data_IF_304736128314
#
_entry.id   IF_304736128314
#
_cell.length_a   1.000
_cell.length_b   1.000
_cell.length_c   1.000
_cell.angle_alpha   90.00
_cell.angle_beta   90.00
_cell.angle_gamma   90.00
#
_symmetry.space_group_name_H-M   'P 1'
#
loop_
_entity.id
_entity.type
_entity.pdbx_description
1 polymer ?
#
# COMPACT_ATOMS: atom_id res chain seq x y z
N UNK A 1 -77.80 -19.35 -35.40
CA UNK A 1 -78.04 -17.84 -34.72
C UNK A 1 -76.28 -17.28 -35.12
N UNK A 2 -76.00 -16.49 -36.29
CA UNK A 2 -74.85 -16.13 -35.92
C UNK A 2 -75.18 -15.02 -36.56
N UNK A 3 -74.30 -14.33 -35.51
CA UNK A 3 -74.10 -12.55 -35.30
C UNK A 3 -72.82 -12.15 -36.07
N UNK A 4 -73.11 -11.41 -37.28
CA UNK A 4 -71.60 -10.84 -37.90
C UNK A 4 -71.82 -9.54 -37.45
N UNK A 5 -70.53 -9.33 -36.87
CA UNK A 5 -70.20 -7.95 -36.47
C UNK A 5 -68.90 -7.59 -37.43
N UNK A 6 -69.34 -6.65 -38.27
CA UNK A 6 -69.14 -5.86 -39.51
C UNK A 6 -68.05 -4.66 -38.79
N UNK A 7 -67.32 -5.11 -38.67
CA UNK A 7 -66.11 -3.83 -37.77
C UNK A 7 -65.79 -3.02 -39.15
N UNK A 8 -66.18 -1.61 -38.61
CA UNK A 8 -65.66 -0.60 -40.22
C UNK A 8 -64.40 -0.29 -39.88
N UNK A 9 -63.87 -0.62 -41.14
CA UNK A 9 -62.38 -0.12 -41.34
C UNK A 9 -62.37 1.24 -41.65
N UNK A 10 -63.08 2.52 -41.50
CA UNK A 10 -62.90 3.56 -42.02
C UNK A 10 -62.74 4.49 -40.86
N UNK A 11 -62.76 3.99 -38.79
CA UNK A 11 -62.66 4.93 -38.11
C UNK A 11 -61.18 5.02 -37.83
N UNK A 12 -60.16 3.75 -37.83
CA UNK A 12 -58.79 3.59 -37.73
C UNK A 12 -57.84 4.34 -38.46
N UNK A 13 -58.07 4.56 -39.90
CA UNK A 13 -57.29 5.31 -40.79
C UNK A 13 -57.01 6.91 -40.92
N UNK A 14 -57.87 7.56 -39.75
CA UNK A 14 -57.87 9.14 -39.52
C UNK A 14 -56.94 9.28 -38.19
N UNK A 15 -56.40 8.17 -37.89
CA UNK A 15 -55.49 8.89 -36.24
C UNK A 15 -54.01 8.23 -36.60
N UNK A 16 -53.61 8.37 -37.51
CA UNK A 16 -52.42 8.12 -37.64
C UNK A 16 -51.23 8.07 -39.07
N UNK A 17 -51.89 9.89 -39.32
CA UNK A 17 -50.58 10.40 -40.86
C UNK A 17 -49.04 10.11 -40.48
N UNK A 18 -48.89 9.67 -41.50
CA UNK A 18 -47.20 9.84 -41.09
C UNK A 18 -46.62 10.69 -40.69
N UNK A 19 -46.91 12.23 -41.34
CA UNK A 19 -47.27 13.09 -40.68
C UNK A 19 -46.80 13.78 -39.33
N UNK A 20 -47.84 13.12 -39.04
CA UNK A 20 -47.62 13.82 -37.35
C UNK A 20 -47.53 12.56 -36.42
N UNK A 21 -46.98 11.42 -36.55
CA UNK A 21 -45.69 10.38 -36.52
C UNK A 21 -44.67 10.92 -36.38
N UNK A 22 -43.84 11.54 -37.22
CA UNK A 22 -43.18 12.47 -37.49
C UNK A 22 -42.87 13.72 -36.86
N UNK A 23 -43.62 14.57 -36.43
CA UNK A 23 -43.62 15.57 -35.76
C UNK A 23 -43.83 15.23 -34.36
N UNK A 24 -44.41 14.07 -33.88
CA UNK A 24 -44.21 13.69 -32.43
C UNK A 24 -42.76 13.52 -32.40
N UNK A 25 -41.94 12.82 -33.20
CA UNK A 25 -40.84 12.52 -33.01
C UNK A 25 -39.76 13.52 -33.16
N UNK A 26 -39.65 14.56 -33.62
CA UNK A 26 -38.92 15.68 -33.80
C UNK A 26 -39.16 16.83 -32.21
N UNK A 27 -40.63 16.58 -31.90
CA UNK A 27 -40.72 17.37 -30.40
C UNK A 27 -40.46 16.47 -29.32
N UNK A 28 -39.73 15.39 -29.47
CA UNK A 28 -39.64 14.50 -28.48
C UNK A 28 -37.67 14.39 -28.22
N UNK A 29 -37.35 14.58 -29.93
CA UNK A 29 -35.56 14.50 -29.62
C UNK A 29 -35.27 15.86 -29.34
N UNK A 30 -35.68 16.88 -28.87
CA UNK A 30 -35.34 18.40 -28.37
C UNK A 30 -35.29 18.68 -27.54
N UNK A 31 -34.68 17.44 -26.26
CA UNK A 31 -34.56 17.80 -25.02
C UNK A 31 -33.23 17.23 -24.39
N UNK A 32 -32.17 16.77 -25.15
CA UNK A 32 -31.19 16.84 -24.26
C UNK A 32 -30.76 18.24 -24.51
N UNK A 33 -31.08 18.73 -23.20
CA UNK A 33 -30.49 19.82 -22.96
C UNK A 33 -28.75 19.40 -22.16
N UNK A 34 -28.52 20.30 -22.72
CA UNK A 34 -27.03 20.26 -22.38
C UNK A 34 -27.14 21.06 -21.17
N UNK A 35 -27.31 20.98 -20.40
CA UNK A 35 -27.08 21.50 -18.71
C UNK A 35 -25.48 21.75 -18.43
N UNK A 36 -25.36 23.04 -18.05
CA UNK A 36 -23.95 23.25 -17.00
C UNK A 36 -24.64 22.25 -15.54
N UNK A 37 -23.92 22.07 -15.08
CA UNK A 37 -23.96 21.19 -13.99
C UNK A 37 -23.13 21.72 -12.99
N UNK A 38 -22.92 22.48 -11.84
CA UNK A 38 -22.60 22.11 -10.99
C UNK A 38 -22.88 21.54 -9.55
N UNK A 39 -21.44 20.73 -9.06
CA UNK A 39 -22.01 19.70 -7.91
C UNK A 39 -20.76 20.08 -6.70
N UNK A 40 -21.58 20.68 -5.78
CA UNK A 40 -20.23 20.67 -4.73
C UNK A 40 -20.11 19.69 -3.72
N UNK A 41 -18.66 20.08 -3.87
CA UNK A 41 -17.95 18.81 -3.22
C UNK A 41 -16.68 19.15 -1.82
N UNK A 42 -16.26 18.42 -1.69
CA UNK A 42 -15.18 18.29 -0.54
C UNK A 42 -14.24 19.46 -0.82
N UNK A 43 -13.96 19.42 -2.20
CA UNK A 43 -12.70 20.48 -2.45
C UNK A 43 -13.26 21.25 -2.76
N UNK A 44 -14.52 21.75 -2.89
CA UNK A 44 -15.31 22.82 -3.80
C UNK A 44 -16.23 22.86 -4.89
N UNK A 45 -16.24 23.78 -5.58
CA UNK A 45 -17.58 23.49 -6.53
C UNK A 45 -17.26 23.03 -7.95
N UNK A 46 -17.18 22.03 -8.28
CA UNK A 46 -17.13 21.50 -9.71
C UNK A 46 -18.12 21.53 -10.65
N UNK A 47 -17.68 22.16 -12.05
CA UNK A 47 -18.26 22.76 -12.86
C UNK A 47 -18.34 22.25 -14.06
N UNK A 48 -19.59 21.26 -14.87
CA UNK A 48 -19.45 21.02 -16.07
C UNK A 48 -20.00 21.23 -17.13
N UNK A 49 -20.23 21.55 -18.24
CA UNK A 49 -20.34 22.09 -19.04
C UNK A 49 -20.70 20.81 -20.20
N UNK A 50 -21.87 20.58 -20.30
CA UNK A 50 -22.04 19.93 -21.96
C UNK A 50 -21.92 18.44 -21.44
N UNK A 51 -22.05 18.15 -20.16
CA UNK A 51 -21.31 16.53 -19.22
C UNK A 51 -20.08 16.47 -19.13
N UNK A 52 -19.16 17.20 -19.76
CA UNK A 52 -17.74 17.66 -18.92
C UNK A 52 -17.44 18.64 -18.59
N UNK A 53 -16.29 18.15 -17.38
CA UNK A 53 -15.56 18.76 -16.19
C UNK A 53 -15.24 20.26 -17.22
N UNK A 54 -14.84 21.31 -16.47
CA UNK A 54 -14.58 22.72 -17.10
C UNK A 54 -12.76 22.63 -16.77
N UNK A 55 -12.11 23.53 -17.19
CA UNK A 55 -10.74 23.79 -17.36
C UNK A 55 -10.43 23.87 -15.79
N UNK A 56 -11.03 24.68 -14.93
CA UNK A 56 -10.77 25.00 -13.91
C UNK A 56 -11.18 23.41 -12.73
N UNK A 57 -12.44 22.88 -13.20
CA UNK A 57 -12.84 21.80 -12.67
C UNK A 57 -11.84 20.41 -12.63
N UNK A 58 -11.08 20.68 -13.68
CA UNK A 58 -9.96 19.88 -14.09
C UNK A 58 -9.03 19.78 -13.64
N UNK A 59 -8.00 20.93 -13.40
CA UNK A 59 -6.89 21.48 -12.84
C UNK A 59 -7.33 20.97 -11.25
N UNK A 60 -8.45 21.36 -10.31
CA UNK A 60 -8.87 21.23 -8.90
C UNK A 60 -9.20 19.64 -8.98
N UNK A 61 -9.31 18.72 -9.87
CA UNK A 61 -9.21 17.29 -9.77
C UNK A 61 -8.10 16.77 -9.65
N UNK A 62 -7.27 17.09 -10.49
CA UNK A 62 -5.72 16.86 -10.77
C UNK A 62 -5.06 16.94 -9.06
N UNK A 63 -5.04 18.59 -8.88
CA UNK A 63 -4.39 18.94 -7.93
C UNK A 63 -4.49 18.03 -6.67
N UNK A 64 -5.98 17.83 -6.37
CA UNK A 64 -6.66 16.78 -5.21
C UNK A 64 -5.66 15.64 -5.39
N UNK A 65 -5.66 15.08 -6.60
CA UNK A 65 -5.15 13.65 -6.79
C UNK A 65 -3.43 13.49 -6.52
N UNK A 66 -3.13 14.90 -7.02
CA UNK A 66 -1.86 14.66 -6.37
C UNK A 66 -1.12 14.96 -5.11
N UNK A 67 -2.41 16.37 -4.38
CA UNK A 67 -2.27 15.76 -3.07
C UNK A 67 -2.63 14.26 -2.31
N UNK A 68 -3.17 13.57 -2.86
CA UNK A 68 -4.20 12.77 -2.31
C UNK A 68 -2.92 11.36 -2.15
N UNK A 69 -2.26 11.75 -3.54
CA UNK A 69 -0.59 10.30 -4.05
C UNK A 69 -0.01 11.03 -2.96
N UNK A 70 0.81 12.24 -2.88
CA UNK A 70 1.53 12.80 -1.98
C UNK A 70 0.97 12.21 -0.22
N UNK A 71 0.08 11.96 0.03
CA UNK A 71 -0.32 11.67 1.57
C UNK A 71 0.02 10.01 1.32
N UNK A 72 -0.31 9.62 0.47
CA UNK A 72 -0.01 8.09 0.28
C UNK A 72 1.00 7.81 -0.14
N UNK A 73 1.87 8.63 -0.50
CA UNK A 73 3.46 8.47 -0.63
C UNK A 73 3.68 8.70 0.80
N UNK A 74 3.63 9.91 1.30
CA UNK A 74 4.46 9.98 2.49
C UNK A 74 3.86 8.57 3.82
N UNK A 75 2.99 7.99 3.62
CA UNK A 75 2.25 7.26 4.82
C UNK A 75 3.19 5.79 4.43
N UNK A 76 3.24 5.30 2.76
CA UNK A 76 3.98 3.83 2.66
C UNK A 76 5.56 4.23 2.93
N UNK A 77 5.88 5.79 2.87
CA UNK A 77 7.61 5.85 3.21
C UNK A 77 7.93 5.62 4.49
N UNK A 78 6.35 6.04 5.73
CA UNK A 78 7.01 6.19 6.84
C UNK A 78 7.88 4.99 7.87
N UNK A 79 7.56 4.25 7.46
CA UNK A 79 7.87 2.75 8.21
C UNK A 79 8.76 2.82 8.00
N UNK A 80 9.92 2.73 6.57
CA UNK A 80 11.05 3.19 5.87
C UNK A 80 11.80 3.73 6.29
N UNK A 81 11.45 5.08 6.61
CA UNK A 81 12.23 5.91 6.96
C UNK A 81 12.16 6.05 8.23
N UNK A 82 11.38 5.59 9.48
CA UNK A 82 11.76 5.50 10.65
C UNK A 82 12.67 4.72 11.05
N UNK A 83 12.85 3.62 9.81
CA UNK A 83 13.54 2.09 10.38
C UNK A 83 15.31 2.68 10.15
N UNK A 84 14.87 3.41 8.82
CA UNK A 84 16.39 4.08 8.36
C UNK A 84 17.38 5.09 9.29
N UNK A 85 16.58 5.87 9.86
CA UNK A 85 17.02 6.60 10.86
C UNK A 85 17.52 6.05 12.36
N UNK A 86 16.39 4.47 12.66
CA UNK A 86 16.76 4.16 13.79
C UNK A 86 18.43 2.80 13.33
N UNK A 87 18.16 2.63 12.24
CA UNK A 87 19.77 1.63 11.52
C UNK A 87 20.94 2.76 11.67
N UNK A 88 20.60 4.04 11.06
CA UNK A 88 21.62 5.30 11.07
C UNK A 88 22.37 5.96 12.35
N UNK A 89 20.95 5.89 13.18
CA UNK A 89 21.46 5.76 15.11
C UNK A 89 22.34 4.60 15.41
N UNK A 90 22.11 3.37 15.02
CA UNK A 90 22.98 1.82 15.50
C UNK A 90 24.16 2.13 14.67
N UNK A 91 24.56 2.45 13.49
CA UNK A 91 25.41 2.57 12.82
C UNK A 91 26.01 3.65 13.68
N UNK A 92 25.91 4.91 14.09
CA UNK A 92 26.61 5.85 14.50
C UNK A 92 27.06 5.37 15.95
N UNK A 93 26.57 4.15 16.51
CA UNK A 93 27.55 3.35 18.19
C UNK A 93 28.10 2.89 17.78
N UNK A 94 28.53 2.48 16.36
CA UNK A 94 29.20 1.68 16.33
C UNK A 94 28.82 0.04 15.62
N UNK A 95 27.62 -0.02 15.35
CA UNK A 95 27.23 -1.35 14.70
C UNK A 95 27.57 -2.30 13.61
N UNK A 96 27.92 -2.72 13.12
CA UNK A 96 28.41 -3.13 11.42
C UNK A 96 28.14 -4.76 11.52
N UNK A 97 28.64 -5.55 10.47
CA UNK A 97 28.41 -7.47 10.09
C UNK A 97 29.12 -7.62 11.37
N UNK A 98 30.26 -7.06 12.34
CA UNK A 98 31.09 -8.05 13.40
C UNK A 98 30.74 -7.90 14.24
N UNK A 99 29.53 -6.18 14.89
CA UNK A 99 29.55 -5.48 16.29
C UNK A 99 28.07 -5.49 16.62
N UNK A 100 27.23 -5.59 17.53
CA UNK A 100 25.82 -4.98 18.23
C UNK A 100 26.18 -4.51 19.10
N UNK A 101 24.95 -3.72 19.01
CA UNK A 101 24.90 -2.32 19.95
C UNK A 101 24.22 -3.15 21.09
N UNK A 102 24.33 -3.33 22.52
CA UNK A 102 23.76 -3.33 23.46
C UNK A 102 23.35 -2.10 24.18
N UNK A 103 22.03 -2.09 24.19
CA UNK A 103 21.05 -1.49 25.11
C UNK A 103 21.09 -1.62 26.69
N UNK A 104 21.55 -1.14 27.11
CA UNK A 104 21.17 -1.53 28.67
C UNK A 104 19.83 -0.76 29.09
N UNK A 105 18.70 -1.30 30.23
CA UNK A 105 18.48 -0.62 30.88
C UNK A 105 18.81 -0.04 31.74
N UNK A 106 18.95 1.19 31.54
CA UNK A 106 19.08 2.38 31.79
C UNK A 106 17.22 3.44 32.25
N UNK A 107 16.68 3.82 33.41
CA UNK A 107 16.43 5.02 33.88
C UNK A 107 17.08 6.88 33.29
N UNK A 108 18.10 6.21 33.03
CA UNK A 108 18.99 7.65 32.53
C UNK A 108 19.31 7.55 31.35
N UNK A 109 18.54 6.67 30.24
CA UNK A 109 19.11 7.12 28.87
C UNK A 109 17.47 7.69 28.37
N UNK A 110 17.65 8.80 28.34
CA UNK A 110 16.84 9.28 27.61
C UNK A 110 16.91 9.16 25.84
N UNK A 111 15.60 8.30 25.72
CA UNK A 111 15.58 7.40 24.35
C UNK A 111 14.30 8.20 24.11
N UNK A 112 14.30 8.77 22.65
CA UNK A 112 13.78 9.52 22.15
C UNK A 112 12.41 8.02 21.49
N UNK A 113 12.43 7.17 22.22
CA UNK A 113 10.94 6.28 21.08
C UNK A 113 9.93 6.64 22.29
N UNK A 114 8.78 6.33 21.21
CA UNK A 114 7.70 6.84 21.72
C UNK A 114 7.19 5.63 22.81
N UNK A 115 7.65 4.01 23.05
CA UNK A 115 7.09 3.24 24.15
C UNK A 115 8.49 2.18 24.26
N UNK A 116 9.81 3.12 24.59
CA UNK A 116 10.86 2.55 25.32
C UNK A 116 10.32 1.21 26.62
N UNK A 117 11.05 0.24 26.47
CA UNK A 117 10.88 -0.67 27.33
C UNK A 117 12.25 -0.63 28.42
N UNK A 118 12.17 -0.78 29.66
CA UNK A 118 13.11 -0.79 30.85
C UNK A 118 13.20 -1.66 31.28
N UNK A 119 12.91 -3.20 31.03
CA UNK A 119 12.58 -4.23 31.48
C UNK A 119 13.86 -5.27 30.78
N UNK A 120 13.52 -5.02 29.78
CA UNK A 120 14.35 -6.37 29.11
C UNK A 120 15.94 -4.96 28.01
N UNK A 121 17.00 -6.22 28.15
CA UNK A 121 17.82 -5.28 27.41
C UNK A 121 17.93 -5.89 26.06
N UNK A 122 18.59 -5.01 25.01
CA UNK A 122 18.28 -5.23 23.57
C UNK A 122 19.70 -5.29 23.33
N UNK A 123 19.76 -5.94 21.97
CA UNK A 123 20.73 -6.11 21.24
C UNK A 123 20.43 -5.52 19.74
N UNK A 124 21.29 -4.90 19.35
CA UNK A 124 20.77 -4.46 18.14
C UNK A 124 22.07 -4.50 17.26
N UNK A 125 21.81 -4.71 16.16
CA UNK A 125 23.15 -4.99 15.12
C UNK A 125 22.30 -4.44 13.49
N UNK A 126 23.14 -4.45 12.67
CA UNK A 126 22.81 -3.86 11.14
C UNK A 126 23.66 -4.77 10.39
N UNK A 127 22.73 -5.50 9.36
CA UNK A 127 23.90 -6.32 8.28
C UNK A 127 23.73 -5.00 7.28
N UNK A 128 24.78 -5.29 6.52
CA UNK A 128 25.19 -4.74 5.89
C UNK A 128 25.36 -6.13 4.38
N UNK A 129 24.28 -6.33 3.42
CA UNK A 129 24.56 -7.44 2.48
C UNK A 129 25.21 -7.25 0.75
N UNK A 130 25.97 -5.63 1.07
CA UNK A 130 26.58 -5.27 -0.27
C UNK A 130 27.44 -6.05 -1.03
N UNK A 131 28.24 -6.78 -0.07
CA UNK A 131 29.03 -7.42 -0.08
C UNK A 131 29.47 -9.19 0.13
N UNK A 132 27.82 -8.92 0.03
CA UNK A 132 27.25 -10.89 -0.24
C UNK A 132 26.92 -11.04 1.31
N UNK A 133 26.65 -12.40 1.40
CA UNK A 133 26.05 -13.18 2.50
C UNK A 133 26.53 -13.20 3.39
N UNK A 134 26.10 -12.87 4.61
CA UNK A 134 26.31 -12.41 6.23
C UNK A 134 25.96 -13.59 7.36
N UNK A 135 26.93 -14.39 7.83
CA UNK A 135 26.45 -15.41 8.98
C UNK A 135 26.26 -14.88 10.28
N UNK A 136 25.28 -14.88 10.82
CA UNK A 136 24.65 -14.63 12.36
C UNK A 136 24.54 -15.54 13.35
N UNK A 137 25.43 -15.77 14.02
CA UNK A 137 25.62 -16.63 15.27
C UNK A 137 24.91 -16.34 16.45
N UNK A 138 23.66 -17.06 16.67
CA UNK A 138 23.02 -16.63 17.91
C UNK A 138 23.17 -17.96 18.98
N UNK A 139 23.12 -17.50 20.24
CA UNK A 139 23.31 -18.43 21.19
C UNK A 139 21.84 -18.77 21.54
N UNK A 140 21.72 -19.83 22.51
CA UNK A 140 19.99 -20.43 22.85
C UNK A 140 19.72 -19.15 24.03
N UNK A 141 18.66 -18.98 24.01
CA UNK A 141 18.10 -18.35 25.03
C UNK A 141 17.07 -16.76 24.31
N UNK A 142 18.09 -16.37 23.17
CA UNK A 142 17.70 -14.90 22.88
C UNK A 142 16.06 -14.82 22.38
N UNK A 143 15.15 -13.79 22.23
CA UNK A 143 14.56 -13.54 21.42
C UNK A 143 14.72 -12.42 20.65
N UNK A 144 13.97 -12.37 19.69
CA UNK A 144 14.07 -11.40 18.68
C UNK A 144 13.48 -11.68 17.38
N UNK A 145 14.45 -10.89 16.60
CA UNK A 145 13.39 -10.98 14.68
C UNK A 145 14.70 -10.05 13.87
N UNK A 146 14.84 -10.58 13.01
CA UNK A 146 15.72 -9.80 11.95
C UNK A 146 14.48 -9.47 10.68
N UNK A 147 14.33 -7.89 11.12
CA UNK A 147 13.13 -6.98 9.46
C UNK A 147 14.61 -6.81 8.70
N UNK A 148 13.62 -6.48 7.68
CA UNK A 148 14.12 -6.03 6.08
C UNK A 148 14.07 -4.38 6.71
N UNK A 149 14.66 -3.02 5.66
CA UNK A 149 14.39 -1.69 5.82
C UNK A 149 13.29 -1.11 5.54
N UNK A 150 12.19 -2.15 5.55
CA UNK A 150 10.68 -1.46 5.86
C UNK A 150 9.80 -2.10 7.19
N UNK A 151 10.80 -2.50 7.97
CA UNK A 151 10.53 -3.43 9.18
C UNK A 151 9.33 -4.75 8.97
N UNK A 152 9.50 -5.35 7.59
CA UNK A 152 9.03 -6.67 7.78
C UNK A 152 9.76 -7.57 8.49
N UNK A 153 9.11 -8.57 8.89
CA UNK A 153 10.00 -9.78 9.46
C UNK A 153 10.31 -10.81 8.42
N UNK A 154 11.55 -10.96 8.32
CA UNK A 154 12.33 -12.00 7.46
C UNK A 154 12.11 -13.07 8.33
N UNK A 155 12.94 -13.27 10.12
CA UNK A 155 12.21 -14.42 10.53
C UNK A 155 12.86 -14.53 11.79
N UNK A 156 11.85 -14.84 12.54
CA UNK A 156 12.03 -15.13 14.07
C UNK A 156 13.21 -15.62 14.59
N UNK A 157 13.88 -14.61 15.93
CA UNK A 157 15.20 -15.61 16.36
C UNK A 157 14.57 -15.64 18.23
N UNK A 158 15.21 -17.18 18.45
CA UNK A 158 14.76 -17.56 19.29
C UNK A 158 13.11 -18.22 19.29
N UNK A 159 12.57 -18.67 21.05
CA UNK A 159 11.43 -18.99 20.89
C UNK A 159 11.12 -20.11 20.13
N UNK A 160 9.82 -20.84 21.10
CA UNK A 160 9.30 -22.28 20.35
C UNK A 160 9.35 -22.59 18.98
N UNK A 161 8.98 -20.95 18.35
CA UNK A 161 8.54 -21.24 16.79
C UNK A 161 9.36 -20.94 16.35
N UNK A 162 10.78 -20.44 16.17
CA UNK A 162 11.62 -19.95 15.68
C UNK A 162 12.30 -21.08 14.75
N UNK A 163 12.91 -21.05 13.85
CA UNK A 163 13.43 -22.05 12.90
C UNK A 163 14.58 -22.95 14.27
N UNK A 164 15.22 -22.36 14.51
CA UNK A 164 16.24 -23.03 15.75
C UNK A 164 15.50 -23.51 17.13
N UNK A 165 14.69 -23.03 17.39
CA UNK A 165 13.84 -23.72 18.43
C UNK A 165 14.17 -23.09 19.96
N UNK A 166 14.67 -22.05 20.05
CA UNK A 166 15.21 -21.71 20.94
C UNK A 166 17.12 -22.21 21.15
N UNK A 167 17.27 -23.05 20.66
CA UNK A 167 18.88 -23.75 20.76
C UNK A 167 19.83 -23.01 20.47
N UNK A 168 19.60 -21.74 20.15
CA UNK A 168 20.59 -20.93 19.02
C UNK A 168 20.87 -21.98 17.96
N UNK A 169 21.96 -21.31 17.18
CA UNK A 169 21.82 -21.69 15.73
C UNK A 169 22.53 -20.79 14.92
N UNK A 170 23.02 -20.59 13.58
CA UNK A 170 23.34 -19.86 12.45
C UNK A 170 22.40 -20.34 11.69
N UNK A 171 22.37 -18.50 11.05
CA UNK A 171 21.60 -17.57 10.07
C UNK A 171 22.47 -17.44 9.46
N UNK A 172 22.36 -17.65 7.66
CA UNK A 172 23.20 -17.77 6.98
C UNK A 172 22.44 -16.74 5.92
N UNK A 173 22.27 -14.99 6.11
CA UNK A 173 21.47 -14.47 5.05
C UNK A 173 21.99 -13.74 3.89
N UNK A 174 20.96 -14.06 3.29
CA UNK A 174 21.45 -14.10 2.14
C UNK A 174 21.13 -12.59 1.38
N UNK A 175 21.95 -11.91 0.48
CA UNK A 175 21.37 -10.36 -0.40
C UNK A 175 20.60 -10.91 -1.37
N UNK A 176 19.45 -9.96 -2.04
CA UNK A 176 18.82 -9.30 -2.56
C UNK A 176 18.83 -10.33 -3.80
N UNK A 177 18.37 -11.55 -4.60
CA UNK A 177 18.37 -12.14 -5.80
C UNK A 177 19.70 -13.01 -5.52
N UNK A 178 19.95 -13.51 -4.24
CA UNK A 178 20.81 -13.87 -4.58
C UNK A 178 21.13 -15.89 -5.00
N UNK A 179 21.68 -16.04 -6.09
CA UNK A 179 21.42 -17.51 -6.92
C UNK A 179 22.57 -18.39 -7.06
N UNK A 180 23.44 -18.08 -6.20
CA UNK A 180 24.93 -19.08 -6.06
C UNK A 180 24.34 -19.94 -4.95
N UNK A 181 24.73 -21.52 -5.51
CA UNK A 181 25.05 -22.78 -4.38
C UNK A 181 25.27 -22.59 -3.10
N UNK A 182 24.05 -22.69 -2.03
CA UNK A 182 24.66 -22.61 -0.55
C UNK A 182 25.53 -23.41 -0.37
N UNK A 183 26.14 -22.91 1.06
CA UNK A 183 27.66 -23.96 1.27
C UNK A 183 26.62 -25.44 1.79
N UNK A 184 27.35 -26.42 1.92
CA UNK A 184 26.85 -27.46 2.63
C UNK A 184 26.89 -27.60 4.47
N UNK A 185 27.13 -26.82 5.07
CA UNK A 185 26.82 -26.62 6.35
C UNK A 185 25.20 -26.21 6.74
N UNK A 186 24.94 -26.90 8.04
CA UNK A 186 23.81 -26.29 8.59
C UNK A 186 23.57 -25.03 9.06
N UNK A 187 23.11 -24.31 8.38
CA UNK A 187 22.37 -22.81 8.05
C UNK A 187 20.85 -22.88 8.08
N UNK A 188 20.24 -22.10 8.83
CA UNK A 188 18.86 -21.32 8.48
C UNK A 188 19.38 -20.49 7.80
N UNK A 189 18.63 -21.11 6.54
CA UNK A 189 18.44 -19.61 5.47
C UNK A 189 18.03 -18.40 5.25
N UNK A 190 18.44 -17.33 5.56
CA UNK A 190 16.96 -16.30 5.22
C UNK A 190 17.69 -15.23 3.74
N UNK A 191 16.56 -15.14 3.20
CA UNK A 191 16.56 -14.28 2.15
C UNK A 191 16.27 -13.14 1.82
N UNK A 192 17.08 -11.45 2.02
CA UNK A 192 16.51 -10.28 2.50
C UNK A 192 16.02 -10.10 1.09
N UNK A 193 14.84 -9.13 1.20
CA UNK A 193 14.84 -8.23 0.10
C UNK A 193 15.61 -7.05 -0.42
N UNK A 194 16.35 -6.51 0.76
CA UNK A 194 16.99 -5.32 0.98
C UNK A 194 18.26 -5.39 1.51
N UNK A 195 19.26 -4.85 1.09
CA UNK A 195 20.33 -5.13 1.79
C UNK A 195 21.02 -4.20 2.40
#
# INVERSE_FOLDING_TARGET
MQHNIRYNRQVLSALVSPSKVLLLFILTASNVAWSNTVVDSRIGELEFSSGYPTEATVDKLYDELDFQRAVQAYLWAMPFVSYAAAVEATLGKGANNHTVVIQPNSAEQQQLILTGNQDTVYLSGVLDLRDGPVVVELPAGLLGTMNNLWQEPLTDLGGPFSAEQNRGGRFLVLPPNYDEPLPKAHYHSVQADTN
#
